data_IF_957638201767
#
_entry.id   IF_957638201767
#
_cell.length_a   1.000
_cell.length_b   1.000
_cell.length_c   1.000
_cell.angle_alpha   90.00
_cell.angle_beta   90.00
_cell.angle_gamma   90.00
#
_symmetry.space_group_name_H-M   'P 1'
#
loop_
_entity.id
_entity.type
_entity.pdbx_description
1 polymer ?
#
# COMPACT_ATOMS: atom_id res chain seq x y z
N UNK A 1 6.58 0.57 51.73
CA UNK A 1 6.44 -0.17 50.28
C UNK A 1 4.72 0.00 49.94
N UNK A 2 4.39 0.62 48.64
CA UNK A 2 3.28 0.28 48.55
C UNK A 2 3.01 -0.91 47.34
N UNK A 3 2.08 -2.03 47.70
CA UNK A 3 2.20 -3.14 47.13
C UNK A 3 1.95 -2.59 45.09
N UNK A 4 2.72 -3.02 44.42
CA UNK A 4 2.46 -2.72 42.49
C UNK A 4 1.21 -3.61 42.94
N UNK A 5 0.48 -3.59 42.30
CA UNK A 5 -0.92 -3.97 41.90
C UNK A 5 -0.53 -4.65 40.46
N UNK A 6 -1.06 -5.94 40.33
CA UNK A 6 -0.36 -6.70 39.14
C UNK A 6 -1.81 -6.05 38.45
N UNK A 7 -0.90 -5.56 36.92
CA UNK A 7 -1.62 -4.92 36.22
C UNK A 7 -2.04 -5.80 35.17
N UNK A 8 -3.65 -5.43 35.24
CA UNK A 8 -4.13 -6.66 34.50
C UNK A 8 -3.60 -6.62 33.11
N UNK A 9 -3.37 -7.80 32.88
CA UNK A 9 -2.82 -8.39 31.13
C UNK A 9 -3.94 -8.34 30.97
N UNK A 10 -3.65 -7.82 29.86
CA UNK A 10 -4.76 -7.46 28.52
C UNK A 10 -4.74 -8.77 28.04
N UNK A 11 -5.65 -9.36 27.91
CA UNK A 11 -5.69 -10.61 27.27
C UNK A 11 -4.98 -10.32 25.64
N UNK A 12 -3.99 -10.67 25.42
CA UNK A 12 -3.00 -11.01 24.19
C UNK A 12 -3.67 -12.17 23.74
N UNK A 13 -4.37 -11.54 22.31
CA UNK A 13 -4.23 -12.87 21.34
C UNK A 13 -2.79 -13.46 20.73
N UNK A 14 -2.81 -14.43 20.59
CA UNK A 14 -2.09 -15.39 20.72
C UNK A 14 -2.18 -16.30 18.93
N UNK A 15 -1.88 -14.94 18.01
CA UNK A 15 -2.31 -16.10 16.78
C UNK A 15 -0.82 -16.83 16.03
N UNK A 16 -0.67 -17.92 15.71
CA UNK A 16 0.45 -18.62 15.05
C UNK A 16 0.15 -19.03 13.74
N UNK A 17 1.14 -18.53 12.73
CA UNK A 17 1.99 -18.83 11.30
C UNK A 17 3.04 -19.64 11.08
N UNK A 18 2.25 -21.17 10.52
CA UNK A 18 3.53 -21.77 10.57
C UNK A 18 4.07 -21.73 8.62
N UNK A 19 5.39 -21.92 8.90
CA UNK A 19 6.03 -22.07 7.49
C UNK A 19 6.66 -23.26 7.50
N UNK A 20 7.22 -23.74 6.17
CA UNK A 20 8.06 -25.13 5.98
C UNK A 20 8.40 -24.55 4.93
N UNK A 21 9.89 -25.16 4.45
CA UNK A 21 11.19 -25.42 3.39
C UNK A 21 12.32 -25.77 3.69
N UNK A 22 13.29 -24.95 2.78
CA UNK A 22 14.85 -25.03 3.13
C UNK A 22 14.97 -24.15 4.15
N UNK A 23 14.91 -23.98 5.29
CA UNK A 23 15.75 -23.42 6.39
C UNK A 23 17.14 -23.59 6.75
N UNK A 24 17.32 -22.49 6.11
CA UNK A 24 19.16 -22.87 5.69
C UNK A 24 19.68 -21.05 6.75
N UNK A 25 21.13 -21.08 7.21
CA UNK A 25 20.97 -19.79 7.88
C UNK A 25 21.11 -18.24 6.85
N UNK A 26 21.06 -18.56 4.93
CA UNK A 26 20.52 -17.46 3.99
C UNK A 26 19.09 -17.00 4.43
N UNK A 27 18.30 -18.36 4.15
CA UNK A 27 17.05 -17.95 4.70
C UNK A 27 16.10 -17.52 5.89
N UNK A 28 17.16 -17.83 7.29
CA UNK A 28 16.60 -17.10 8.41
C UNK A 28 17.48 -15.51 8.45
N UNK A 29 18.40 -15.24 8.14
CA UNK A 29 19.35 -14.12 7.64
C UNK A 29 17.62 -13.46 7.19
N UNK A 30 17.51 -13.89 5.62
CA UNK A 30 16.25 -12.99 5.05
C UNK A 30 15.15 -13.17 5.66
N UNK A 31 14.37 -13.50 6.25
CA UNK A 31 13.43 -14.01 7.23
C UNK A 31 13.65 -12.36 8.42
N UNK A 32 14.80 -12.44 8.94
CA UNK A 32 15.50 -11.30 10.02
C UNK A 32 15.29 -10.08 9.27
N UNK A 33 15.49 -9.78 8.08
CA UNK A 33 15.87 -8.35 6.90
C UNK A 33 14.06 -8.28 6.78
N UNK A 34 13.45 -9.04 6.40
CA UNK A 34 11.83 -8.82 5.30
C UNK A 34 11.10 -8.74 6.56
N UNK A 35 11.14 -9.10 8.13
CA UNK A 35 10.38 -8.63 9.32
C UNK A 35 10.90 -7.70 10.07
N UNK A 36 12.29 -7.55 10.20
CA UNK A 36 12.58 -6.53 10.96
C UNK A 36 13.08 -7.63 12.69
N UNK A 37 13.65 -8.88 12.46
CA UNK A 37 13.73 -9.24 13.68
C UNK A 37 15.04 -9.06 14.21
N UNK A 38 15.13 -8.45 15.35
CA UNK A 38 16.16 -9.43 15.68
C UNK A 38 16.79 -10.88 16.30
N UNK A 39 17.60 -10.83 15.79
CA UNK A 39 18.17 -12.39 15.11
C UNK A 39 18.82 -12.75 16.39
N UNK A 40 18.12 -13.75 17.57
CA UNK A 40 19.00 -14.27 19.09
C UNK A 40 19.60 -15.95 18.46
N UNK A 41 18.76 -16.41 18.19
CA UNK A 41 19.57 -17.65 17.07
C UNK A 41 19.72 -18.56 16.35
N UNK A 42 20.52 -19.35 15.86
CA UNK A 42 20.59 -19.82 14.16
C UNK A 42 19.87 -20.50 14.19
N UNK A 43 20.39 -21.29 12.47
CA UNK A 43 19.47 -22.52 11.95
C UNK A 43 19.60 -23.70 12.81
N UNK A 44 20.67 -24.00 13.86
CA UNK A 44 21.15 -24.97 14.18
C UNK A 44 20.79 -25.13 15.42
N UNK A 45 19.89 -24.19 16.23
CA UNK A 45 19.43 -24.26 17.15
C UNK A 45 18.27 -25.11 17.34
N UNK A 46 17.96 -25.96 18.96
CA UNK A 46 16.90 -27.30 18.51
C UNK A 46 15.69 -26.63 18.53
N UNK A 47 14.39 -27.25 18.10
CA UNK A 47 12.94 -27.47 18.12
C UNK A 47 13.02 -26.77 19.26
N UNK A 48 11.55 -25.63 19.51
CA UNK A 48 11.48 -24.86 20.63
C UNK A 48 12.21 -23.41 20.60
N UNK A 49 13.67 -23.59 19.91
CA UNK A 49 14.21 -22.39 20.06
C UNK A 49 13.71 -21.50 19.86
N UNK A 50 13.65 -19.95 20.41
CA UNK A 50 13.83 -18.31 19.73
C UNK A 50 14.83 -18.04 18.92
N UNK A 51 14.56 -18.04 17.64
CA UNK A 51 15.88 -17.74 16.41
C UNK A 51 15.64 -16.35 16.91
N UNK A 52 14.51 -15.82 16.41
CA UNK A 52 14.22 -13.86 16.81
C UNK A 52 12.79 -13.27 17.40
N UNK A 53 13.18 -12.12 17.17
CA UNK A 53 12.05 -11.97 17.78
C UNK A 53 11.75 -10.17 17.20
N UNK A 54 10.66 -9.57 17.07
CA UNK A 54 10.13 -8.45 17.13
C UNK A 54 9.52 -7.35 17.56
N UNK A 55 9.55 -6.68 18.41
CA UNK A 55 9.00 -5.79 19.77
C UNK A 55 8.03 -4.47 18.62
N UNK A 56 6.92 -4.12 18.79
CA UNK A 56 5.97 -3.46 17.48
C UNK A 56 5.39 -2.56 18.85
N UNK A 57 5.56 -1.12 18.86
CA UNK A 57 5.33 0.41 20.04
C UNK A 57 3.67 0.06 19.56
N UNK A 58 3.06 -0.39 21.00
CA UNK A 58 1.10 0.47 20.34
C UNK A 58 1.26 1.67 20.27
N UNK A 59 0.84 1.94 19.21
CA UNK A 59 0.02 3.31 18.95
C UNK A 59 -0.71 3.74 19.78
N UNK A 60 -1.44 3.66 20.74
CA UNK A 60 -1.93 4.03 21.79
C UNK A 60 -1.38 4.30 23.43
N UNK A 61 0.56 4.82 22.93
CA UNK A 61 0.93 5.39 23.91
C UNK A 61 1.89 4.51 24.48
N UNK A 62 2.72 4.37 25.22
CA UNK A 62 3.70 3.44 26.00
C UNK A 62 3.03 3.17 27.44
N UNK A 63 1.81 3.13 27.66
CA UNK A 63 1.19 2.00 28.29
C UNK A 63 -0.02 1.01 27.64
N UNK A 64 0.39 0.66 26.40
CA UNK A 64 -0.75 -0.62 26.10
C UNK A 64 1.21 -1.74 25.97
N UNK A 65 0.74 -2.62 25.87
CA UNK A 65 1.54 -3.75 25.74
C UNK A 65 1.72 -3.56 24.49
N UNK A 66 2.73 -3.61 24.05
CA UNK A 66 3.51 -3.60 22.52
C UNK A 66 2.95 -5.44 22.12
N UNK A 67 2.84 -5.20 20.61
CA UNK A 67 2.46 -6.02 20.14
C UNK A 67 3.90 -6.88 19.79
N UNK A 68 4.02 -8.28 19.74
CA UNK A 68 5.30 -8.90 19.38
C UNK A 68 5.26 -9.84 18.60
N UNK A 69 6.15 -10.00 17.23
CA UNK A 69 6.30 -11.21 16.43
C UNK A 69 7.25 -12.33 17.22
N UNK A 70 7.52 -13.38 17.35
CA UNK A 70 8.15 -14.36 17.43
C UNK A 70 8.69 -15.10 16.59
N UNK A 71 9.71 -15.61 16.27
CA UNK A 71 10.12 -16.63 15.38
C UNK A 71 10.71 -17.83 16.24
N UNK A 72 10.11 -19.10 16.22
CA UNK A 72 10.40 -20.16 16.67
C UNK A 72 10.87 -21.03 15.89
N UNK A 73 11.82 -21.90 15.89
CA UNK A 73 11.88 -23.41 15.41
C UNK A 73 11.20 -23.87 15.67
N UNK A 74 10.34 -24.60 15.12
CA UNK A 74 9.20 -26.23 15.36
C UNK A 74 9.82 -27.05 15.08
N UNK A 75 10.95 -27.04 13.86
CA UNK A 75 11.14 -28.67 13.21
C UNK A 75 12.27 -28.86 12.29
N UNK A 76 12.82 -29.36 12.03
CA UNK A 76 14.52 -29.22 11.14
C UNK A 76 13.94 -28.32 9.53
N UNK A 77 12.80 -28.59 8.79
CA UNK A 77 12.70 -27.32 7.96
C UNK A 77 11.01 -26.81 8.36
N UNK A 78 11.18 -26.78 9.32
CA UNK A 78 9.70 -25.44 9.89
C UNK A 78 9.82 -24.85 10.85
N UNK A 79 9.42 -23.25 11.20
CA UNK A 79 9.05 -22.57 11.45
C UNK A 79 8.00 -22.07 12.03
N UNK A 80 7.78 -21.45 13.00
CA UNK A 80 6.15 -20.83 13.06
C UNK A 80 6.54 -19.24 13.73
N UNK A 81 5.94 -18.96 13.58
CA UNK A 81 5.68 -17.59 14.41
C UNK A 81 4.49 -17.24 15.22
N UNK A 82 4.86 -16.73 16.09
CA UNK A 82 4.23 -16.45 16.90
C UNK A 82 3.59 -15.26 17.53
N UNK A 83 2.69 -14.82 17.49
CA UNK A 83 2.05 -13.06 16.68
C UNK A 83 1.42 -13.36 18.74
N UNK A 84 2.15 -12.67 19.61
CA UNK A 84 1.50 -11.54 20.70
C UNK A 84 0.98 -10.44 20.23
N UNK A 85 -0.55 -10.11 20.32
CA UNK A 85 -1.10 -8.59 20.00
C UNK A 85 -2.36 -8.19 21.06
N UNK A 86 -2.22 -7.17 21.22
CA UNK A 86 -3.32 -6.60 22.06
C UNK A 86 -4.47 -6.40 20.56
N UNK A 87 -5.86 -7.28 20.86
CA UNK A 87 -6.66 -7.53 19.92
C UNK A 87 -7.58 -6.01 19.27
N UNK A 88 -6.65 -5.50 18.21
CA UNK A 88 -6.90 -5.16 17.32
C UNK A 88 -7.10 -6.16 15.87
N UNK A 89 -8.39 -6.24 15.44
CA UNK A 89 -8.63 -6.91 14.28
C UNK A 89 -7.91 -6.60 12.80
N UNK A 90 -7.70 -5.51 13.37
CA UNK A 90 -6.68 -4.51 11.79
C UNK A 90 -5.51 -5.33 12.11
N UNK A 91 -4.72 -4.87 13.34
CA UNK A 91 -3.19 -5.12 13.55
C UNK A 91 -3.09 -6.74 13.91
N UNK A 92 -3.89 -7.22 14.21
CA UNK A 92 -3.46 -8.81 13.92
C UNK A 92 -3.26 -9.23 12.48
N UNK A 93 -4.30 -9.00 11.33
CA UNK A 93 -4.03 -9.76 10.26
C UNK A 93 -3.12 -8.94 9.38
N UNK A 94 -2.93 -7.50 9.79
CA UNK A 94 -1.75 -6.75 9.15
C UNK A 94 -0.44 -7.30 9.07
N UNK A 95 -0.47 -8.20 10.94
CA UNK A 95 0.97 -8.46 11.17
C UNK A 95 1.05 -10.41 10.48
N UNK A 96 -0.10 -10.71 10.46
CA UNK A 96 -0.18 -12.04 9.93
C UNK A 96 0.26 -11.99 8.30
N UNK A 97 -0.45 -10.71 7.69
CA UNK A 97 -0.01 -10.85 6.21
C UNK A 97 1.66 -10.64 5.96
N UNK A 98 1.81 -9.42 6.86
CA UNK A 98 3.78 -9.00 7.11
C UNK A 98 4.24 -10.06 6.93
N UNK A 99 4.13 -11.32 8.10
CA UNK A 99 4.41 -12.78 8.27
C UNK A 99 4.89 -13.22 7.15
N UNK A 100 3.58 -13.90 6.68
CA UNK A 100 3.08 -14.42 5.57
C UNK A 100 3.95 -13.58 4.13
N UNK A 101 4.38 -12.37 3.88
CA UNK A 101 5.08 -11.74 2.91
C UNK A 101 6.30 -12.59 3.23
N UNK A 102 6.92 -12.18 4.37
CA UNK A 102 8.19 -12.30 4.78
C UNK A 102 8.60 -13.59 4.39
N UNK A 103 8.14 -14.56 5.02
CA UNK A 103 8.29 -16.04 4.81
C UNK A 103 7.86 -16.53 3.31
N UNK A 104 7.26 -15.97 2.78
CA UNK A 104 7.31 -16.25 1.19
C UNK A 104 8.25 -15.77 0.29
N UNK A 105 8.55 -14.25 0.73
CA UNK A 105 9.88 -13.78 0.10
C UNK A 105 11.29 -14.27 0.50
N UNK A 106 11.44 -15.06 1.68
CA UNK A 106 12.44 -16.31 2.22
C UNK A 106 12.69 -17.24 1.57
N UNK A 107 11.56 -17.64 0.81
CA UNK A 107 11.66 -19.26 0.04
C UNK A 107 10.33 -19.80 0.55
N UNK A 108 9.63 -19.78 1.78
CA UNK A 108 9.01 -20.60 2.74
C UNK A 108 7.72 -20.92 2.26
N UNK A 109 6.87 -21.35 2.21
CA UNK A 109 5.82 -21.84 2.02
C UNK A 109 5.04 -21.73 3.47
N UNK A 110 3.73 -21.16 3.43
CA UNK A 110 2.97 -21.08 4.74
C UNK A 110 2.02 -21.75 4.53
N UNK A 111 2.05 -23.00 5.87
CA UNK A 111 1.11 -24.65 5.93
C UNK A 111 -0.29 -24.33 6.73
N UNK A 112 0.33 -23.24 7.54
CA UNK A 112 -0.89 -23.12 8.86
C UNK A 112 -1.23 -21.61 8.88
N UNK A 113 -2.40 -21.00 9.23
CA UNK A 113 -2.39 -19.92 9.94
C UNK A 113 -3.73 -20.41 11.27
N UNK A 114 -3.20 -20.70 12.49
CA UNK A 114 -3.74 -20.74 13.50
C UNK A 114 -4.54 -20.20 14.41
N UNK A 115 -5.46 -18.96 14.06
CA UNK A 115 -6.18 -18.24 14.76
C UNK A 115 -6.99 -18.74 16.45
N UNK A 116 -6.22 -18.04 17.39
CA UNK A 116 -6.83 -18.63 18.52
C UNK A 116 -7.83 -17.86 18.99
N UNK A 117 -9.39 -18.49 18.89
CA UNK A 117 -10.56 -17.72 18.81
C UNK A 117 -10.69 -17.18 20.22
N UNK A 118 -10.62 -15.68 20.40
CA UNK A 118 -10.41 -14.89 21.36
C UNK A 118 -11.87 -15.77 22.31
N UNK A 119 -11.25 -15.59 23.46
CA UNK A 119 -12.15 -16.31 24.39
C UNK A 119 -13.40 -15.13 24.61
N UNK A 120 -14.60 -15.59 24.67
CA UNK A 120 -15.59 -14.78 24.90
C UNK A 120 -15.25 -13.67 26.01
N UNK A 121 -15.17 -12.41 25.16
CA UNK A 121 -14.56 -11.34 26.36
C UNK A 121 -15.75 -11.30 27.44
N UNK A 122 -15.41 -11.80 28.89
CA UNK A 122 -16.44 -11.79 29.77
C UNK A 122 -16.71 -10.51 29.93
N UNK A 123 -17.46 -9.47 29.80
CA UNK A 123 -17.44 -8.18 29.73
C UNK A 123 -17.05 -7.80 31.09
N UNK A 124 -16.43 -6.69 31.17
CA UNK A 124 -15.90 -6.51 31.93
C UNK A 124 -16.87 -6.11 33.49
N UNK A 125 -16.40 -6.54 34.44
CA UNK A 125 -17.70 -6.12 35.23
C UNK A 125 -18.20 -4.92 36.15
N UNK A 126 -19.13 -3.90 35.36
CA UNK A 126 -19.66 -2.76 35.49
C UNK A 126 -18.77 -2.64 36.84
N UNK A 127 -18.22 -2.42 37.45
CA UNK A 127 -17.20 -1.60 38.27
C UNK A 127 -15.92 -1.74 37.97
N UNK A 128 -15.43 -2.58 37.23
CA UNK A 128 -13.85 -2.37 36.34
C UNK A 128 -13.91 -1.34 34.83
N UNK A 129 -15.21 -1.28 34.48
CA UNK A 129 -15.73 0.05 33.26
C UNK A 129 -15.76 1.26 33.77
N UNK A 130 -16.74 1.23 34.94
CA UNK A 130 -16.32 2.58 35.79
C UNK A 130 -14.82 2.76 36.27
N UNK A 131 -13.98 2.26 36.56
CA UNK A 131 -12.30 2.58 37.22
C UNK A 131 -11.99 2.46 36.03
N UNK A 132 -11.96 1.56 34.71
CA UNK A 132 -11.30 2.40 33.58
C UNK A 132 -12.48 3.89 33.23
N UNK A 133 -13.29 4.33 33.09
CA UNK A 133 -14.32 4.93 32.54
C UNK A 133 -13.70 6.68 33.77
N UNK A 134 -13.57 5.90 34.43
CA UNK A 134 -13.07 7.19 35.83
C UNK A 134 -12.07 7.77 35.73
N UNK A 135 -10.72 6.95 35.36
CA UNK A 135 -9.41 6.98 35.01
C UNK A 135 -9.12 7.79 34.03
N UNK A 136 -9.90 7.34 32.77
CA UNK A 136 -9.56 8.04 31.72
C UNK A 136 -10.51 9.32 31.51
N UNK A 137 -11.59 9.82 32.28
CA UNK A 137 -12.16 11.03 32.99
C UNK A 137 -10.87 12.18 33.28
N UNK A 138 -10.27 11.28 34.66
CA UNK A 138 -9.14 11.71 35.17
C UNK A 138 -7.78 12.45 34.51
N UNK A 139 -7.33 11.51 33.42
CA UNK A 139 -6.47 12.07 32.44
C UNK A 139 -6.90 13.10 31.87
N UNK A 140 -8.15 12.69 30.91
CA UNK A 140 -8.43 13.93 29.91
C UNK A 140 -8.33 15.43 30.81
N UNK A 141 -8.77 15.51 32.20
CA UNK A 141 -8.68 16.59 32.56
C UNK A 141 -7.31 17.02 33.19
N UNK A 142 -6.76 15.58 33.28
CA UNK A 142 -4.94 16.53 33.63
C UNK A 142 -4.48 16.91 32.21
N UNK A 143 -4.59 16.70 31.62
CA UNK A 143 -4.59 17.02 30.17
C UNK A 143 -5.07 17.94 29.52
N UNK A 144 -6.82 19.39 30.42
CA UNK A 144 -7.36 19.93 29.77
C UNK A 144 -7.96 19.36 29.14
N UNK A 145 -8.34 18.18 29.03
CA UNK A 145 -9.62 18.00 27.67
C UNK A 145 -10.89 18.07 28.75
N UNK A 146 -11.84 18.31 28.40
CA UNK A 146 -13.10 18.66 29.42
C UNK A 146 -13.92 17.75 28.50
N UNK A 147 -14.31 16.17 28.95
CA UNK A 147 -15.64 15.37 27.65
C UNK A 147 -17.10 16.04 28.39
N UNK A 148 -17.29 16.83 28.80
CA UNK A 148 -18.47 17.31 28.90
C UNK A 148 -19.15 18.60 28.31
N UNK A 149 -18.13 18.90 27.94
CA UNK A 149 -18.33 19.93 26.27
C UNK A 149 -19.32 18.95 25.19
N UNK A 150 -20.59 19.12 25.53
CA UNK A 150 -21.12 18.48 24.41
C UNK A 150 -21.62 19.43 23.55
N UNK A 151 -20.75 18.69 22.06
CA UNK A 151 -20.88 19.16 21.17
C UNK A 151 -22.43 19.35 20.49
N UNK A 152 -23.35 19.43 21.16
CA UNK A 152 -24.54 19.31 20.89
C UNK A 152 -25.24 21.03 20.89
N UNK A 153 -25.52 21.17 19.25
CA UNK A 153 -26.16 21.92 18.43
C UNK A 153 -25.40 23.63 18.81
N UNK A 154 -24.30 23.63 18.19
CA UNK A 154 -24.00 24.70 17.35
C UNK A 154 -24.81 24.92 15.91
N UNK A 155 -25.41 25.83 15.48
CA UNK A 155 -26.02 25.44 14.09
C UNK A 155 -24.63 25.98 13.01
N UNK A 156 -24.17 24.93 12.02
CA UNK A 156 -22.62 25.20 11.71
C UNK A 156 -22.51 26.62 10.62
N UNK A 157 -23.43 27.32 10.32
CA UNK A 157 -23.05 28.55 9.85
C UNK A 157 -22.65 29.99 10.32
N UNK A 158 -22.92 30.11 11.90
CA UNK A 158 -22.33 31.36 12.32
C UNK A 158 -20.75 31.45 12.92
N UNK A 159 -19.92 30.35 12.82
CA UNK A 159 -18.76 30.36 12.76
C UNK A 159 -17.97 29.72 12.21
N UNK A 160 -18.37 29.96 10.74
CA UNK A 160 -17.56 29.75 9.66
C UNK A 160 -17.38 31.48 8.74
N UNK A 161 -18.61 31.85 9.21
CA UNK A 161 -18.33 33.75 8.97
C UNK A 161 -17.34 34.51 10.05
N UNK A 162 -16.96 33.84 10.74
CA UNK A 162 -16.19 35.00 11.99
C UNK A 162 -14.58 34.60 11.60
N UNK A 163 -14.40 33.31 11.68
CA UNK A 163 -13.14 32.80 11.00
C UNK A 163 -12.70 33.31 9.55
N UNK A 164 -13.79 33.27 8.79
CA UNK A 164 -13.39 33.98 7.70
C UNK A 164 -13.01 35.42 6.95
N UNK A 165 -13.26 36.48 7.88
CA UNK A 165 -12.88 37.41 8.37
C UNK A 165 -11.77 37.63 7.80
N UNK A 166 -10.83 38.23 7.19
CA UNK A 166 -9.56 38.63 6.74
C UNK A 166 -9.58 40.15 7.18
N UNK A 167 -8.38 40.31 8.21
CA UNK A 167 -8.15 41.71 8.77
C UNK A 167 -7.72 42.36 7.59
N UNK A 168 -8.22 43.43 7.50
CA UNK A 168 -8.53 44.81 6.50
C UNK A 168 -7.07 45.07 6.30
N UNK A 169 -6.62 44.80 5.22
CA UNK A 169 -4.86 45.63 4.52
C UNK A 169 -4.83 46.62 5.15
N UNK A 170 -3.93 46.86 5.75
CA UNK A 170 -3.12 47.89 6.08
C UNK A 170 -2.74 49.10 4.66
N UNK A 171 -3.26 50.53 4.84
CA UNK A 171 -3.14 51.00 3.33
C UNK A 171 -1.79 51.71 3.15
N UNK A 172 -0.77 51.67 4.34
CA UNK A 172 0.73 51.88 3.92
C UNK A 172 1.77 51.02 3.61
N UNK A 173 1.52 50.21 2.56
CA UNK A 173 2.19 49.10 2.43
C UNK A 173 2.64 48.99 0.90
N UNK A 174 1.81 49.78 -0.14
CA UNK A 174 1.91 49.53 -1.65
C UNK A 174 2.12 50.88 -2.05
N UNK A 175 3.21 51.05 -2.36
CA UNK A 175 3.07 52.32 -3.13
C UNK A 175 4.83 51.66 -4.20
N UNK A 176 4.59 51.01 -5.39
CA UNK A 176 4.83 51.00 -6.51
C UNK A 176 3.91 51.39 -7.78
N UNK A 177 3.84 51.83 -8.71
CA UNK A 177 3.73 51.50 -10.16
C UNK A 177 2.34 50.71 -11.02
N UNK A 178 2.03 51.36 -11.78
CA UNK A 178 0.77 51.11 -12.44
C UNK A 178 0.72 49.72 -13.30
N UNK A 179 -1.00 49.28 -13.07
CA UNK A 179 -1.16 48.19 -14.09
C UNK A 179 -2.85 48.16 -14.22
N UNK A 180 -2.75 48.15 -15.81
CA UNK A 180 -4.19 48.41 -15.82
C UNK A 180 -4.59 46.70 -16.83
N UNK A 181 -5.47 46.08 -15.40
CA UNK A 181 -6.07 45.14 -16.08
C UNK A 181 -7.49 44.94 -15.42
N UNK A 182 -8.02 46.02 -14.51
CA UNK A 182 -9.34 45.82 -14.04
C UNK A 182 -10.86 46.01 -14.71
N UNK A 183 -10.89 46.04 -16.24
CA UNK A 183 -11.75 46.55 -16.88
C UNK A 183 -12.25 45.44 -17.65
N UNK A 184 -11.58 44.13 -17.95
CA UNK A 184 -11.68 43.19 -18.89
C UNK A 184 -12.41 41.88 -18.48
N UNK A 185 -13.35 41.97 -17.22
CA UNK A 185 -13.76 40.87 -17.00
C UNK A 185 -15.43 40.95 -16.36
N UNK A 186 -15.94 42.38 -16.71
CA UNK A 186 -17.41 42.29 -16.47
C UNK A 186 -18.00 42.73 -18.26
N UNK A 187 -17.71 41.53 -19.05
CA UNK A 187 -18.69 41.74 -20.16
C UNK A 187 -18.79 40.55 -21.47
N UNK A 188 -19.03 39.30 -20.49
CA UNK A 188 -19.43 38.31 -21.02
C UNK A 188 -20.61 38.02 -20.66
N UNK A 189 -21.69 38.09 -21.40
CA UNK A 189 -23.44 37.49 -21.25
C UNK A 189 -23.50 36.10 -21.73
N UNK A 190 -24.43 35.32 -21.56
CA UNK A 190 -24.57 34.36 -21.66
C UNK A 190 -24.56 33.47 -22.82
N UNK A 191 -23.42 32.73 -23.31
CA UNK A 191 -23.30 32.17 -24.62
C UNK A 191 -23.17 30.62 -24.45
N UNK A 192 -24.02 30.05 -25.05
CA UNK A 192 -24.40 28.43 -24.74
C UNK A 192 -23.07 27.84 -24.89
N UNK A 193 -22.72 26.90 -24.08
CA UNK A 193 -21.72 26.43 -23.91
C UNK A 193 -21.57 25.04 -24.58
N UNK A 194 -21.74 24.39 -25.77
CA UNK A 194 -21.56 23.15 -26.26
C UNK A 194 -20.72 22.28 -25.32
N UNK A 195 -21.31 21.42 -24.73
CA UNK A 195 -21.02 20.13 -23.89
C UNK A 195 -19.88 19.67 -24.78
N UNK A 196 -18.92 20.16 -24.48
CA UNK A 196 -17.38 19.73 -24.87
C UNK A 196 -17.27 17.75 -25.00
N UNK A 197 -17.18 17.03 -25.74
CA UNK A 197 -17.34 15.52 -25.79
C UNK A 197 -16.44 15.18 -24.52
N UNK A 198 -16.90 13.99 -23.49
CA UNK A 198 -15.55 13.72 -22.48
C UNK A 198 -14.68 12.86 -23.51
N UNK A 199 -12.87 13.51 -22.69
CA UNK A 199 -11.86 12.90 -23.09
C UNK A 199 -12.45 11.52 -23.14
N UNK A 200 -11.45 11.37 -24.26
CA UNK A 200 -11.94 9.36 -24.47
C UNK A 200 -11.21 9.01 -23.94
N UNK A 201 -12.30 8.02 -22.59
CA UNK A 201 -11.29 6.83 -21.51
C UNK A 201 -10.96 6.13 -21.98
N UNK A 202 -9.56 5.79 -22.07
CA UNK A 202 -8.17 5.12 -22.67
C UNK A 202 -8.60 3.23 -22.12
N UNK A 203 -8.56 2.72 -23.25
CA UNK A 203 -9.22 1.12 -23.20
C UNK A 203 -7.83 0.54 -23.25
N UNK A 204 -7.43 -0.59 -22.62
CA UNK A 204 -6.11 -1.04 -22.50
C UNK A 204 -5.95 -1.92 -23.93
N UNK A 205 -4.87 -1.98 -24.80
CA UNK A 205 -4.65 -2.85 -25.63
C UNK A 205 -4.69 -4.09 -25.22
N UNK A 206 -5.51 -5.30 -26.28
CA UNK A 206 -5.84 -6.23 -26.40
C UNK A 206 -4.48 -7.12 -25.37
N UNK A 207 -4.48 -8.31 -24.51
CA UNK A 207 -3.29 -8.86 -24.04
C UNK A 207 -2.65 -9.59 -25.74
N UNK A 208 -1.37 -10.15 -25.88
CA UNK A 208 -0.92 -10.89 -26.55
C UNK A 208 -1.48 -12.10 -26.19
N UNK A 209 -2.18 -12.83 -27.55
CA UNK A 209 -2.37 -14.09 -27.53
C UNK A 209 -2.06 -15.02 -26.97
N UNK A 210 -2.24 -16.22 -26.44
CA UNK A 210 -1.29 -17.51 -25.52
C UNK A 210 -0.85 -18.06 -27.09
N UNK A 211 0.87 -18.21 -26.68
CA UNK A 211 1.28 -18.66 -27.93
C UNK A 211 0.66 -19.69 -28.10
N UNK A 212 0.43 -20.47 -29.48
CA UNK A 212 0.41 -21.61 -30.56
C UNK A 212 -0.94 -22.26 -30.19
N UNK A 213 -2.02 -22.51 -30.73
CA UNK A 213 -3.25 -23.67 -30.68
C UNK A 213 -2.11 -24.83 -30.51
N UNK A 214 -2.66 -25.49 -30.04
CA UNK A 214 -2.21 -26.98 -29.52
C UNK A 214 -1.61 -27.82 -30.65
N UNK A 215 -0.74 -28.04 -31.18
CA UNK A 215 -0.83 -29.07 -32.82
C UNK A 215 -1.07 -30.24 -32.09
N UNK A 216 -1.92 -30.83 -32.71
CA UNK A 216 -2.79 -32.18 -32.87
C UNK A 216 -1.45 -33.05 -32.89
N UNK A 217 -1.25 -33.49 -31.24
CA UNK A 217 -0.34 -34.85 -31.67
C UNK A 217 -1.77 -35.93 -30.67
N UNK A 218 -2.24 -36.43 -31.58
CA UNK A 218 -2.98 -37.79 -31.65
C UNK A 218 -1.45 -38.67 -31.21
N UNK A 219 -0.62 -39.23 -30.44
CA UNK A 219 0.05 -40.76 -29.89
C UNK A 219 -0.10 -41.09 -28.89
N UNK A 220 0.19 -42.07 -28.51
CA UNK A 220 -0.66 -42.68 -27.41
C UNK A 220 0.67 -42.34 -26.02
N UNK A 221 0.11 -42.35 -24.42
CA UNK A 221 0.24 -43.34 -23.61
C UNK A 221 1.25 -42.60 -22.39
N UNK A 222 1.01 -41.59 -21.52
CA UNK A 222 1.62 -42.30 -20.17
C UNK A 222 0.73 -41.53 -19.48
N UNK A 223 0.02 -41.63 -18.15
CA UNK A 223 -0.63 -41.17 -17.23
C UNK A 223 0.09 -40.42 -16.43
N UNK A 224 0.51 -39.48 -16.96
CA UNK A 224 0.59 -38.30 -15.97
C UNK A 224 -0.54 -37.47 -15.25
N UNK A 225 -0.52 -37.55 -13.96
CA UNK A 225 -1.04 -37.22 -12.61
C UNK A 225 -1.50 -35.93 -12.83
N UNK A 226 -2.85 -35.38 -12.57
CA UNK A 226 -3.81 -34.29 -13.10
C UNK A 226 -2.85 -33.03 -12.15
N UNK A 227 -2.01 -33.31 -10.78
CA UNK A 227 -1.69 -32.61 -9.96
C UNK A 227 -0.36 -31.75 -10.27
N UNK A 228 0.18 -31.79 -11.81
CA UNK A 228 1.19 -31.71 -12.24
C UNK A 228 1.05 -30.15 -13.29
N UNK A 229 -0.12 -29.76 -13.35
CA UNK A 229 -0.36 -28.79 -14.71
C UNK A 229 -0.86 -27.15 -14.26
N UNK A 230 -0.87 -27.03 -13.26
CA UNK A 230 -0.82 -25.88 -12.39
C UNK A 230 0.17 -25.00 -12.07
N UNK A 231 1.85 -25.13 -11.77
CA UNK A 231 2.44 -24.38 -11.08
C UNK A 231 3.13 -23.52 -12.81
N UNK A 232 2.30 -22.10 -12.16
CA UNK A 232 2.80 -21.29 -13.31
C UNK A 232 4.50 -21.12 -13.05
N UNK A 233 5.23 -20.68 -13.46
CA UNK A 233 6.92 -20.89 -13.60
C UNK A 233 7.45 -19.85 -12.71
N UNK A 234 7.78 -20.30 -11.80
CA UNK A 234 8.49 -18.88 -10.71
C UNK A 234 9.01 -17.99 -11.94
N UNK A 235 8.70 -16.99 -12.11
CA UNK A 235 8.97 -15.73 -13.06
C UNK A 235 10.02 -14.99 -11.74
N UNK A 236 11.17 -15.74 -11.92
CA UNK A 236 12.67 -14.84 -11.69
C UNK A 236 12.74 -13.57 -12.88
N UNK A 237 12.09 -12.17 -12.50
CA UNK A 237 13.09 -11.39 -13.37
C UNK A 237 14.22 -11.18 -13.28
N UNK A 238 15.05 -10.67 -14.38
CA UNK A 238 16.14 -10.79 -14.74
C UNK A 238 16.73 -9.31 -13.28
N UNK A 239 17.67 -10.01 -12.95
CA UNK A 239 18.47 -9.03 -11.76
C UNK A 239 18.72 -7.57 -11.54
N UNK A 240 18.16 -6.57 -11.76
CA UNK A 240 18.90 -5.19 -12.55
C UNK A 240 19.76 -5.12 -12.46
N UNK A 241 20.76 -4.74 -13.05
CA UNK A 241 22.19 -4.00 -12.27
C UNK A 241 21.87 -3.11 -11.40
N UNK A 242 22.66 -3.40 -9.95
CA UNK A 242 22.16 -2.20 -8.93
C UNK A 242 23.15 -0.78 -9.45
N UNK A 243 22.11 0.07 -8.68
CA UNK A 243 22.29 1.58 -9.36
C UNK A 243 21.89 2.03 -10.49
N UNK A 244 21.26 1.93 -10.77
CA UNK A 244 20.32 3.05 -11.92
C UNK A 244 18.98 3.96 -10.88
N UNK A 245 19.80 5.13 -10.84
CA UNK A 245 19.30 5.67 -10.12
C UNK A 245 17.83 6.81 -11.15
N UNK A 246 18.24 6.04 -12.21
CA UNK A 246 16.69 6.82 -13.75
C UNK A 246 16.18 5.46 -14.57
N UNK A 247 15.06 5.06 -14.58
CA UNK A 247 13.90 4.13 -15.31
C UNK A 247 14.66 4.37 -16.76
N UNK A 248 14.33 3.36 -17.64
CA UNK A 248 14.57 3.79 -18.80
C UNK A 248 13.16 3.91 -19.80
N UNK A 249 12.98 4.48 -20.60
CA UNK A 249 11.40 4.66 -21.17
C UNK A 249 10.74 3.65 -21.43
N UNK A 250 11.38 1.99 -22.22
CA UNK A 250 10.90 1.03 -21.82
C UNK A 250 10.42 0.10 -21.04
N UNK A 251 11.22 0.44 -19.50
CA UNK A 251 11.23 -0.13 -18.54
C UNK A 251 10.26 0.58 -17.63
N UNK A 252 9.96 1.71 -17.78
CA UNK A 252 8.95 2.79 -17.25
C UNK A 252 7.27 2.17 -17.98
N UNK A 253 7.43 1.89 -19.10
CA UNK A 253 5.94 1.25 -19.70
C UNK A 253 5.27 0.59 -19.02
N UNK A 254 6.43 -0.91 -19.38
CA UNK A 254 5.94 -1.86 -18.93
C UNK A 254 6.11 -2.03 -17.12
N UNK A 255 6.60 -1.37 -16.90
CA UNK A 255 6.19 -1.37 -15.30
C UNK A 255 4.78 -0.76 -14.64
N UNK A 256 4.44 0.46 -15.31
CA UNK A 256 3.21 0.94 -15.44
C UNK A 256 2.11 0.05 -15.80
N UNK A 257 2.72 -0.78 -17.18
CA UNK A 257 1.25 -1.93 -17.48
C UNK A 257 0.99 -2.62 -16.44
N UNK A 258 2.58 -3.36 -16.06
CA UNK A 258 2.36 -4.27 -14.55
C UNK A 258 1.44 -4.18 -13.75
N UNK A 259 1.60 -2.74 -13.32
CA UNK A 259 1.09 -2.35 -11.89
C UNK A 259 -0.47 -1.88 -12.11
N UNK A 260 -0.70 -1.22 -13.57
CA UNK A 260 -2.17 -1.05 -13.60
C UNK A 260 -2.91 -2.16 -13.94
N UNK A 261 -2.42 -3.13 -14.47
CA UNK A 261 -3.34 -4.49 -15.25
C UNK A 261 -3.09 -5.61 -14.23
N UNK A 262 -2.14 -4.86 -12.81
CA UNK A 262 -2.39 -5.92 -11.51
C UNK A 262 -3.78 -6.31 -11.14
N UNK A 263 -4.09 -7.41 -10.73
CA UNK A 263 -5.71 -7.88 -10.39
C UNK A 263 -5.74 -8.55 -9.20
N UNK A 264 -5.56 -6.90 -8.63
CA UNK A 264 -5.63 -6.25 -6.86
C UNK A 264 -6.40 -5.81 -6.32
N UNK A 265 -7.20 -6.14 -4.95
CA UNK A 265 -8.49 -5.26 -4.33
C UNK A 265 -7.91 -4.47 -3.99
N UNK A 266 -6.78 -3.94 -4.37
CA UNK A 266 -6.53 -2.33 -3.36
C UNK A 266 -6.58 -2.20 -1.54
N UNK A 267 -6.44 -3.53 -1.17
CA UNK A 267 -6.44 -4.27 0.21
C UNK A 267 -4.96 -4.55 0.50
N UNK A 268 -4.73 -4.53 1.20
CA UNK A 268 -3.88 -4.88 2.35
C UNK A 268 -3.29 -6.34 2.35
N UNK A 269 -4.71 -7.08 1.81
CA UNK A 269 -4.06 -8.81 1.85
C UNK A 269 -3.54 -9.44 0.34
N UNK A 270 -4.07 -8.37 -0.40
CA UNK A 270 -3.46 -8.39 -1.86
C UNK A 270 -1.76 -7.68 -1.95
N UNK A 271 -1.17 -7.45 -0.96
CA UNK A 271 -0.48 -6.62 -1.22
C UNK A 271 1.35 -7.11 -1.04
N UNK A 272 0.90 -8.90 -0.87
CA UNK A 272 2.57 -9.49 -1.95
C UNK A 272 2.29 -9.55 -3.81
N UNK A 273 0.99 -9.27 -4.24
CA UNK A 273 1.37 -9.50 -5.59
C UNK A 273 2.12 -8.28 -6.02
N UNK A 274 1.28 -6.88 -5.27
CA UNK A 274 1.44 -5.54 -5.70
C UNK A 274 3.52 -5.75 -5.42
N UNK A 275 3.53 -6.17 -4.36
CA UNK A 275 4.83 -6.19 -4.14
C UNK A 275 6.16 -6.93 -4.96
N UNK A 276 5.69 -7.64 -5.40
CA UNK A 276 6.16 -8.63 -6.12
C UNK A 276 6.53 -7.69 -7.61
N UNK A 277 5.42 -7.42 -7.84
CA UNK A 277 4.88 -6.70 -9.11
C UNK A 277 6.10 -4.95 -9.34
N UNK A 278 6.18 -4.78 -7.98
CA UNK A 278 6.83 -3.25 -7.36
C UNK A 278 8.32 -3.68 -7.51
N UNK A 279 8.37 -4.87 -7.68
CA UNK A 279 10.18 -5.63 -7.62
C UNK A 279 10.46 -5.50 -5.88
N UNK A 280 9.90 -4.91 -5.14
CA UNK A 280 10.31 -4.81 -3.80
C UNK A 280 11.28 -6.29 -3.17
N UNK A 281 12.38 -5.42 -2.77
CA UNK A 281 13.82 -6.03 -2.52
C UNK A 281 13.58 -6.43 -0.78
N UNK A 282 12.95 -5.28 0.09
CA UNK A 282 13.12 -5.67 1.10
C UNK A 282 11.94 -4.30 1.79
N UNK A 283 11.41 -5.06 3.35
CA UNK A 283 10.06 -3.97 3.52
C UNK A 283 11.11 -3.39 4.73
N UNK A 284 11.57 -2.27 4.71
CA UNK A 284 12.29 -0.98 5.67
C UNK A 284 11.39 -1.20 6.72
N UNK A 285 10.40 -0.54 6.30
CA UNK A 285 9.15 0.28 7.56
C UNK A 285 8.04 0.37 6.98
N UNK A 286 7.45 -0.37 8.30
CA UNK A 286 5.81 -0.63 8.30
C UNK A 286 5.23 0.16 9.48
N UNK A 287 4.09 1.14 9.09
CA UNK A 287 3.19 1.72 10.28
C UNK A 287 1.88 1.72 9.88
N UNK A 288 1.26 2.13 11.07
CA UNK A 288 -0.39 2.39 10.70
C UNK A 288 -1.05 2.58 9.73
N UNK A 289 -0.30 3.55 8.83
CA UNK A 289 -0.78 4.31 7.49
C UNK A 289 0.23 4.22 6.46
N UNK A 290 1.38 3.79 6.53
CA UNK A 290 2.46 3.63 5.47
C UNK A 290 3.61 2.19 5.58
N UNK A 291 3.19 1.59 4.35
CA UNK A 291 4.27 0.71 4.36
C UNK A 291 5.33 1.26 3.39
N UNK A 292 7.13 1.12 3.84
CA UNK A 292 7.59 1.66 2.91
C UNK A 292 8.60 0.47 2.51
N UNK A 293 9.41 0.59 1.79
CA UNK A 293 10.08 -0.62 1.11
C UNK A 293 11.32 -0.35 -0.04
N UNK A 294 12.09 -1.14 -0.07
CA UNK A 294 12.79 -0.69 -1.21
C UNK A 294 12.86 -1.79 -2.27
N UNK A 295 12.51 -0.78 -3.68
CA UNK A 295 12.43 -1.34 -4.76
C UNK A 295 13.63 -1.71 -5.60
N UNK A 296 13.95 -3.05 -6.14
CA UNK A 296 14.88 -3.02 -7.25
C UNK A 296 14.81 -1.84 -8.95
N UNK A 297 13.83 -1.13 -8.61
CA UNK A 297 13.84 -0.22 -10.07
C UNK A 297 14.25 0.81 -9.61
N UNK A 298 14.78 1.59 -8.49
CA UNK A 298 15.08 2.76 -7.97
C UNK A 298 15.70 2.47 -6.42
N UNK A 299 16.93 3.45 -6.30
CA UNK A 299 17.31 3.35 -4.76
C UNK A 299 16.74 4.34 -3.88
N UNK A 300 15.55 5.16 -3.94
CA UNK A 300 14.70 5.98 -3.29
C UNK A 300 14.08 4.63 -3.12
N UNK A 301 13.22 4.47 -1.76
CA UNK A 301 12.08 3.92 -1.04
C UNK A 301 10.64 4.32 -1.56
N UNK A 302 9.93 3.27 -1.61
CA UNK A 302 8.74 3.13 -2.29
C UNK A 302 7.85 3.58 -1.22
N UNK A 303 6.75 3.96 -1.41
CA UNK A 303 5.60 3.81 -0.27
C UNK A 303 4.28 3.75 -0.76
N UNK A 304 3.37 2.89 0.21
CA UNK A 304 1.97 2.44 0.16
C UNK A 304 1.32 3.00 1.19
N UNK A 305 0.26 3.93 0.82
CA UNK A 305 -0.12 4.57 2.00
C UNK A 305 -1.52 3.86 1.85
N UNK A 306 -2.04 4.35 3.34
CA UNK A 306 -3.05 2.97 3.56
C UNK A 306 -3.98 4.09 4.86
N UNK A 307 -5.29 3.52 4.48
CA UNK A 307 -6.63 3.99 5.78
C UNK A 307 -7.16 2.50 5.94
N UNK A 308 -6.80 1.88 6.99
CA UNK A 308 -7.56 1.02 7.75
C UNK A 308 -6.63 0.23 6.83
N UNK A 309 -7.54 -1.22 6.59
CA UNK A 309 -7.05 -1.72 5.66
C UNK A 309 -6.99 -1.48 3.88
N UNK A 310 -7.03 -0.71 3.62
CA UNK A 310 -7.39 -0.22 2.40
C UNK A 310 -6.51 0.65 1.64
N UNK A 311 -5.19 0.26 0.77
CA UNK A 311 -4.70 1.23 0.01
C UNK A 311 -5.19 2.32 -0.41
N UNK A 312 -4.78 3.26 -0.54
CA UNK A 312 -5.34 4.83 -0.67
C UNK A 312 -4.57 5.29 -2.17
N UNK A 313 -3.13 5.06 -1.98
CA UNK A 313 -2.02 5.27 -3.02
C UNK A 313 -0.97 4.44 -3.21
N UNK A 314 -0.18 4.04 -4.10
CA UNK A 314 1.22 3.77 -4.28
C UNK A 314 1.84 4.60 -4.92
N UNK A 315 3.16 4.96 -4.27
CA UNK A 315 4.15 5.64 -4.44
C UNK A 315 5.43 5.47 -4.80
N UNK A 316 6.00 4.98 -6.18
CA UNK A 316 6.79 4.68 -6.50
C UNK A 316 8.10 5.82 -7.21
N UNK A 317 8.99 5.58 -7.09
CA UNK A 317 10.19 6.39 -7.52
C UNK A 317 10.43 5.53 -9.18
N UNK A 318 10.37 6.27 -10.15
CA UNK A 318 11.05 6.04 -10.84
C UNK A 318 12.22 6.64 -11.70
N UNK A 319 12.36 7.69 -10.84
CA UNK A 319 14.05 8.34 -11.30
C UNK A 319 14.13 8.82 -9.82
N UNK A 320 15.54 8.89 -9.49
CA UNK A 320 16.22 9.84 -8.11
C UNK A 320 17.43 10.12 -7.97
N UNK A 321 17.55 11.37 -7.91
CA UNK A 321 19.00 12.16 -7.96
C UNK A 321 19.67 12.43 -6.57
N UNK A 322 20.78 12.47 -6.44
CA UNK A 322 21.16 12.42 -5.56
C UNK A 322 21.49 14.29 -5.34
N UNK A 323 21.82 14.56 -3.77
CA UNK A 323 21.66 15.79 -3.58
C UNK A 323 23.52 16.24 -3.83
N UNK A 324 24.16 15.38 -4.50
CA UNK A 324 25.61 15.78 -5.00
C UNK A 324 25.47 17.79 -5.62
N UNK A 325 26.15 17.95 -4.85
CA UNK A 325 26.48 19.95 -5.22
C UNK A 325 26.63 20.42 -6.15
N UNK A 326 25.81 20.07 -7.62
CA UNK A 326 25.54 20.39 -8.28
C UNK A 326 24.66 21.26 -9.03
N UNK A 327 24.34 22.42 -9.53
CA UNK A 327 23.38 23.28 -9.62
C UNK A 327 22.31 22.82 -11.24
N UNK A 328 22.80 21.49 -11.27
CA UNK A 328 22.18 20.76 -12.43
C UNK A 328 21.00 19.68 -12.05
N UNK A 329 21.29 19.27 -10.87
CA UNK A 329 20.00 18.39 -10.38
C UNK A 329 18.83 18.43 -10.37
N UNK A 330 18.35 19.72 -10.56
CA UNK A 330 16.65 20.55 -10.94
C UNK A 330 16.10 20.15 -12.66
N UNK A 331 17.43 20.37 -13.29
CA UNK A 331 17.36 20.69 -15.03
C UNK A 331 17.65 18.77 -15.14
N UNK A 332 18.02 18.33 -14.36
CA UNK A 332 17.92 16.07 -14.26
C UNK A 332 16.82 15.75 -14.35
N UNK A 333 15.96 16.33 -13.06
CA UNK A 333 15.04 15.96 -12.52
C UNK A 333 13.86 16.08 -13.87
N UNK A 334 14.30 17.46 -14.23
CA UNK A 334 13.36 17.84 -15.13
C UNK A 334 13.21 17.11 -16.61
N UNK A 335 14.07 16.72 -17.09
CA UNK A 335 14.88 16.13 -18.54
C UNK A 335 13.87 14.97 -17.82
N UNK A 336 14.20 14.12 -16.91
CA UNK A 336 14.11 12.91 -16.51
C UNK A 336 12.15 12.89 -16.41
N UNK A 337 11.72 13.65 -15.85
CA UNK A 337 10.49 13.88 -16.10
C UNK A 337 9.78 14.27 -17.72
N UNK A 338 10.28 15.29 -18.38
CA UNK A 338 9.36 14.97 -19.37
C UNK A 338 9.51 14.16 -20.79
N UNK A 339 11.42 13.53 -20.72
CA UNK A 339 11.20 12.19 -21.09
C UNK A 339 10.22 11.15 -20.47
N UNK A 340 10.03 10.97 -19.47
CA UNK A 340 8.89 9.50 -19.23
C UNK A 340 7.35 9.99 -19.37
N UNK A 341 6.90 11.60 -19.65
CA UNK A 341 6.05 12.27 -19.87
C UNK A 341 6.21 11.52 -21.56
N UNK A 342 6.48 11.78 -22.32
CA UNK A 342 6.82 11.30 -23.47
C UNK A 342 6.37 9.99 -23.97
N UNK A 343 7.28 9.19 -22.89
CA UNK A 343 7.22 8.03 -23.25
C UNK A 343 5.59 7.30 -22.57
N UNK A 344 5.24 7.95 -21.57
CA UNK A 344 4.30 7.12 -21.28
C UNK A 344 2.79 7.91 -22.55
N UNK A 345 2.82 9.27 -22.80
CA UNK A 345 2.14 10.32 -23.82
C UNK A 345 1.85 8.86 -25.04
N UNK A 346 3.26 8.54 -25.77
CA UNK A 346 3.45 7.78 -26.50
C UNK A 346 2.88 6.20 -26.46
N UNK A 347 2.19 5.72 -25.38
CA UNK A 347 1.57 4.30 -25.10
C UNK A 347 0.46 4.57 -24.83
N UNK A 348 -0.19 5.41 -24.00
CA UNK A 348 -1.09 5.56 -23.01
C UNK A 348 -2.41 6.93 -23.44
N UNK A 349 -1.28 7.64 -24.79
CA UNK A 349 -2.05 9.02 -25.19
C UNK A 349 -1.48 10.19 -24.12
N UNK A 350 -2.32 11.66 -24.69
CA UNK A 350 -2.75 12.68 -23.64
C UNK A 350 -2.71 12.19 -22.43
N UNK A 351 -2.08 13.07 -21.24
CA UNK A 351 -2.30 13.03 -19.81
C UNK A 351 -3.79 13.89 -19.78
N UNK A 352 -4.92 13.19 -19.52
CA UNK A 352 -5.92 13.80 -18.67
C UNK A 352 -6.13 14.83 -17.82
N UNK A 353 -5.00 14.67 -17.16
CA UNK A 353 -4.90 16.54 -16.39
C UNK A 353 -3.50 16.60 -16.47
N UNK A 354 -3.02 17.75 -16.73
CA UNK A 354 -1.82 18.48 -15.98
C UNK A 354 -1.57 19.56 -15.38
N UNK A 355 -0.60 19.62 -14.22
CA UNK A 355 -0.73 20.69 -13.24
C UNK A 355 0.01 21.56 -13.97
N UNK A 356 -0.96 23.28 -13.66
CA UNK A 356 -0.46 24.03 -13.69
C UNK A 356 1.21 24.60 -13.92
N UNK A 357 2.27 23.69 -12.95
CA UNK A 357 3.28 24.28 -13.06
C UNK A 357 4.10 23.22 -13.77
N UNK A 358 3.56 21.94 -14.10
CA UNK A 358 3.97 21.10 -15.23
C UNK A 358 4.52 20.32 -13.94
N UNK A 359 4.22 20.09 -12.92
CA UNK A 359 4.81 19.31 -11.91
C UNK A 359 4.51 17.87 -11.52
N UNK A 360 2.75 17.35 -12.43
CA UNK A 360 2.22 16.59 -12.35
C UNK A 360 1.52 16.27 -14.02
N UNK A 361 1.36 15.41 -14.14
CA UNK A 361 0.81 14.38 -15.36
C UNK A 361 0.34 13.80 -15.07
N UNK A 362 -1.30 13.07 -15.71
CA UNK A 362 -1.94 12.45 -15.15
C UNK A 362 -3.05 11.46 -16.25
N UNK A 363 -2.10 10.13 -16.03
CA UNK A 363 -3.60 9.27 -16.82
C UNK A 363 -4.45 8.44 -16.23
N UNK A 364 -5.83 8.84 -16.91
CA UNK A 364 -7.03 7.92 -15.72
C UNK A 364 -7.25 6.83 -16.94
N UNK A 365 -7.09 5.83 -16.20
CA UNK A 365 -8.13 4.39 -16.78
C UNK A 365 -9.03 3.80 -16.40
N UNK A 366 -9.42 2.63 -16.43
CA UNK A 366 -11.00 2.25 -16.42
C UNK A 366 -11.00 1.99 -14.36
N UNK A 367 -10.02 1.50 -14.23
CA UNK A 367 -10.07 1.25 -12.42
C UNK A 367 -8.78 1.97 -11.80
N UNK A 368 -7.73 2.79 -12.30
CA UNK A 368 -6.73 3.19 -11.59
C UNK A 368 -6.52 4.19 -12.45
N UNK A 369 -5.52 5.43 -12.18
CA UNK A 369 -5.45 6.47 -12.48
C UNK A 369 -4.01 6.27 -12.17
N UNK A 370 -2.63 6.91 -13.11
CA UNK A 370 -1.34 6.72 -12.81
C UNK A 370 -1.23 8.01 -12.98
N UNK A 371 -0.32 8.66 -11.76
CA UNK A 371 0.46 9.97 -12.36
C UNK A 371 1.59 9.88 -12.00
N UNK A 372 2.34 10.46 -13.03
CA UNK A 372 3.79 11.25 -12.88
C UNK A 372 4.12 12.64 -12.13
N UNK A 373 4.38 12.16 -10.95
CA UNK A 373 5.12 13.38 -10.17
C UNK A 373 6.34 13.70 -9.83
N UNK A 374 6.79 15.17 -10.18
CA UNK A 374 7.86 15.48 -9.80
C UNK A 374 7.99 16.08 -8.38
N UNK A 375 8.80 15.58 -8.13
CA UNK A 375 9.73 16.30 -6.69
C UNK A 375 11.04 16.93 -6.74
N UNK A 376 11.32 17.73 -5.97
CA UNK A 376 13.26 18.36 -5.92
C UNK A 376 14.39 17.25 -6.25
N UNK A 377 13.60 16.23 -5.84
CA UNK A 377 14.93 14.92 -6.35
C UNK A 377 14.72 13.99 -7.13
N UNK A 378 13.23 13.74 -7.07
CA UNK A 378 12.63 12.70 -7.86
C UNK A 378 11.99 12.79 -8.68
N UNK A 379 11.57 11.60 -9.83
CA UNK A 379 9.94 11.65 -10.21
C UNK A 379 9.73 10.22 -10.00
N UNK A 380 8.49 10.22 -9.69
CA UNK A 380 7.57 9.78 -9.00
C UNK A 380 6.19 8.96 -9.24
N UNK A 381 6.27 7.45 -10.35
CA UNK A 381 5.12 7.02 -10.67
C UNK A 381 3.72 7.25 -9.24
N UNK A 382 2.76 7.56 -8.81
CA UNK A 382 1.79 7.62 -7.97
C UNK A 382 0.64 6.92 -8.58
N UNK A 383 0.17 5.54 -8.20
CA UNK A 383 -1.08 5.08 -8.74
C UNK A 383 -1.75 5.25 -7.60
N UNK A 384 -3.49 5.73 -8.25
CA UNK A 384 -4.70 6.34 -7.13
C UNK A 384 -5.64 5.03 -7.58
N UNK A 385 -6.89 4.21 -6.89
CA UNK A 385 -7.74 3.90 -7.44
C UNK A 385 -8.90 5.36 -7.48
N UNK A 386 -9.64 4.87 -8.49
CA UNK A 386 -10.96 5.74 -9.34
C UNK A 386 -11.61 6.11 -8.37
N UNK A 387 -12.07 6.70 -8.26
CA UNK A 387 -13.37 7.28 -7.52
C UNK A 387 -14.16 6.00 -8.32
N UNK A 388 -15.49 5.83 -7.18
CA UNK A 388 -16.71 4.86 -7.68
C UNK A 388 -16.18 3.49 -7.99
N UNK A 389 -15.10 3.02 -8.34
CA UNK A 389 -14.53 1.69 -8.59
C UNK A 389 -14.81 0.56 -7.29
N UNK A 390 -16.31 -0.20 -7.90
CA UNK A 390 -16.24 -0.77 -6.60
C UNK A 390 -15.21 -1.77 -6.31
N UNK A 391 -14.53 -1.93 -5.48
CA UNK A 391 -13.57 -3.37 -4.82
C UNK A 391 -14.36 -4.50 -4.44
N UNK A 392 -14.05 -5.38 -5.26
CA UNK A 392 -14.55 -6.52 -5.26
C UNK A 392 -13.92 -7.69 -3.95
N UNK A 393 -14.06 -7.82 -3.09
CA UNK A 393 -13.63 -8.44 -2.10
C UNK A 393 -13.90 -9.71 -2.23
N UNK A 394 -12.49 -10.80 -2.22
CA UNK A 394 -12.71 -12.73 -2.12
C UNK A 394 -12.99 -13.29 -3.29
N UNK A 395 -13.74 -13.91 -3.27
CA UNK A 395 -14.02 -15.30 -4.13
C UNK A 395 -14.74 -15.00 -5.70
N UNK A 396 -15.86 -13.74 -5.29
CA UNK A 396 -16.70 -12.99 -6.49
C UNK A 396 -15.28 -12.13 -7.67
N UNK A 397 -14.01 -12.39 -7.16
CA UNK A 397 -13.06 -11.28 -8.09
C UNK A 397 -13.02 -12.11 -9.27
N UNK A 398 -13.18 -13.34 -9.60
CA UNK A 398 -12.81 -14.53 -10.61
C UNK A 398 -13.95 -14.37 -11.38
N UNK A 399 -15.40 -14.45 -11.22
CA UNK A 399 -16.07 -14.22 -11.78
C UNK A 399 -16.53 -13.34 -12.17
N UNK A 400 -16.32 -11.28 -11.90
CA UNK A 400 -16.47 -10.53 -12.51
C UNK A 400 -15.79 -10.05 -13.65
N UNK A 401 -15.09 -11.25 -14.13
CA UNK A 401 -13.90 -10.63 -15.07
C UNK A 401 -13.99 -12.12 -15.97
N UNK A 402 -14.70 -13.36 -16.00
CA UNK A 402 -15.08 -13.49 -17.03
C UNK A 402 -15.21 -13.27 -18.32
N UNK A 403 -15.26 -12.98 -19.68
CA UNK A 403 -15.92 -11.92 -20.07
C UNK A 403 -16.98 -13.24 -20.52
N UNK A 404 -18.22 -12.34 -20.68
CA UNK A 404 -19.56 -12.66 -20.67
C UNK A 404 -19.58 -13.58 -21.90
N UNK A 405 -19.41 -14.36 -21.80
CA UNK A 405 -19.52 -15.93 -22.79
C UNK A 405 -20.78 -16.05 -22.72
N UNK A 406 -21.84 -15.63 -23.47
CA UNK A 406 -22.67 -15.43 -24.20
C UNK A 406 -23.88 -14.76 -24.31
N UNK A 407 -23.82 -14.23 -26.16
CA UNK A 407 -25.07 -13.74 -26.28
C UNK A 407 -24.72 -14.78 -27.60
N UNK A 408 -25.12 -16.23 -27.87
CA UNK A 408 -25.06 -16.53 -28.56
C UNK A 408 -26.16 -15.98 -29.45
N UNK A 409 -26.31 -15.99 -30.66
CA UNK A 409 -27.37 -15.44 -31.55
C UNK A 409 -28.26 -16.65 -31.71
N UNK A 410 -29.59 -16.40 -31.31
CA UNK A 410 -30.76 -17.60 -32.04
C UNK A 410 -30.43 -17.74 -33.57
N UNK A 411 -30.14 -18.59 -33.97
CA UNK A 411 -30.18 -19.03 -35.37
C UNK A 411 -31.71 -19.36 -35.54
N UNK A 412 -32.03 -18.50 -35.87
CA UNK A 412 -33.18 -18.37 -36.92
C UNK A 412 -33.60 -19.52 -38.20
N UNK A 413 -34.34 -20.40 -37.76
CA UNK A 413 -34.78 -21.75 -39.03
C UNK A 413 -35.91 -21.08 -39.85
#
# INVERSE_FOLDING_TARGET
MTPIRPRTALLRRHDTVTAEGELDQSCLDQLGANLSLTMTGTVDDPPGTELGYREIPSPSGPYFLNSRIALVRSGPRQVTFTLDTVPSRTTVTTLQCLIETGARAAGLTVTDTTQTPLPPVAEPAPEEVARIEARRRRKFAEIGYDPTIDLGAVPLQATLDEANREPAPDPSLYKVGPQPWRDAQQAHTEEDVDEEPPAPVWQPPPLPEPWGKPRDTSECGERATASERLEAPLFTPPRPPVDRSVMNDQELVEFVRRIRNLVWSWNIHDLISLLAEAGSTEIVKWDAQRLTFDSRYNVASSHINLVGDTVTDIDLPVASFTTDDSDDSAARVERAYTRMVRALTNTYGDPSATANDGSRSTWVGIENTVSLVRTPLSVRAVFTLNDGVKIIRGEDKHEHRRPSTEHRHPTEE
#
